data_IF_487242016816
#
_entry.id   IF_487242016816
#
_cell.length_a   1.000
_cell.length_b   1.000
_cell.length_c   1.000
_cell.angle_alpha   90.00
_cell.angle_beta   90.00
_cell.angle_gamma   90.00
#
_symmetry.space_group_name_H-M   'P 1'
#
loop_
_entity.id
_entity.type
_entity.pdbx_description
1 polymer ?
#
# COMPACT_ATOMS: atom_id res chain seq x y z
N UNK A 1 -24.31 -16.13 -1.71
CA UNK A 1 -24.92 -15.04 -2.16
C UNK A 1 -25.89 -14.66 -1.83
N UNK A 2 -26.27 -13.61 -1.05
CA UNK A 2 -27.29 -12.30 -0.46
C UNK A 2 -28.15 -12.16 -1.53
N UNK A 3 -29.19 -13.00 -1.35
CA UNK A 3 -30.10 -12.32 -2.07
C UNK A 3 -31.05 -11.22 -1.69
N UNK A 4 -31.33 -9.92 -2.44
CA UNK A 4 -31.71 -9.18 -2.40
C UNK A 4 -33.32 -9.62 -2.13
N UNK A 5 -33.96 -9.28 -1.10
CA UNK A 5 -35.14 -9.04 0.67
C UNK A 5 -36.14 -9.03 -1.04
N UNK A 6 -37.10 -9.81 -1.26
CA UNK A 6 -38.61 -9.35 -1.92
C UNK A 6 -39.15 -8.17 -1.01
N UNK A 7 -39.78 -7.14 -1.28
CA UNK A 7 -40.34 -5.80 -0.60
C UNK A 7 -41.68 -6.39 -0.87
N UNK A 8 -42.44 -6.24 0.39
CA UNK A 8 -44.10 -5.44 0.05
C UNK A 8 -44.62 -4.44 -0.79
N UNK A 9 -46.05 -4.83 -1.20
CA UNK A 9 -46.42 -3.61 -1.80
C UNK A 9 -46.35 -1.83 -0.92
N UNK A 10 -46.28 -1.56 0.75
CA UNK A 10 -46.22 -1.37 1.57
C UNK A 10 -44.60 -0.54 1.45
N UNK A 11 -44.10 -1.80 1.41
CA UNK A 11 -42.13 -1.42 1.98
C UNK A 11 -42.23 -0.55 0.22
N UNK A 12 -42.32 -0.84 -1.15
CA UNK A 12 -41.68 -0.42 -2.61
C UNK A 12 -42.48 1.03 -1.82
N UNK A 13 -43.67 1.50 -1.46
CA UNK A 13 -44.29 2.87 -1.61
C UNK A 13 -42.89 3.57 -0.62
N UNK A 14 -42.70 2.79 0.77
CA UNK A 14 -41.41 3.84 1.49
C UNK A 14 -40.43 3.73 0.67
N UNK A 15 -40.32 3.40 0.05
CA UNK A 15 -38.57 3.16 -0.87
C UNK A 15 -38.99 4.71 -2.05
N UNK A 16 -40.02 3.91 -2.55
CA UNK A 16 -40.18 5.75 -3.49
C UNK A 16 -40.20 6.89 -3.01
N UNK A 17 -40.93 6.99 -1.96
CA UNK A 17 -41.22 8.19 -1.01
C UNK A 17 -39.37 8.17 -0.60
N UNK A 18 -38.79 7.57 0.03
CA UNK A 18 -37.06 8.13 0.33
C UNK A 18 -36.25 8.35 -0.85
N UNK A 19 -36.91 7.96 -2.26
CA UNK A 19 -35.93 8.25 -3.74
C UNK A 19 -36.85 9.53 -3.98
N UNK A 20 -37.89 9.97 -3.66
CA UNK A 20 -38.30 10.97 -4.07
C UNK A 20 -37.29 12.34 -3.27
N UNK A 21 -37.62 11.96 -1.99
CA UNK A 21 -37.07 12.82 -0.49
C UNK A 21 -35.52 13.42 -1.29
N UNK A 22 -34.87 12.05 -1.49
CA UNK A 22 -33.83 12.38 -2.14
C UNK A 22 -33.23 12.83 -3.43
N UNK A 23 -34.13 12.95 -4.03
CA UNK A 23 -33.85 13.44 -5.39
C UNK A 23 -34.53 14.92 -5.11
N UNK A 24 -35.10 15.52 -4.53
CA UNK A 24 -35.57 16.75 -4.16
C UNK A 24 -34.23 16.93 -3.41
N UNK A 25 -33.86 17.02 -2.13
CA UNK A 25 -32.39 17.24 -1.78
C UNK A 25 -31.67 17.98 -2.55
N UNK A 26 -31.20 16.11 -3.72
CA UNK A 26 -30.22 16.71 -5.11
C UNK A 26 -30.07 17.78 -5.86
N UNK A 27 -31.75 18.28 -6.17
CA UNK A 27 -32.32 19.15 -7.17
C UNK A 27 -31.47 19.97 -6.27
N UNK A 28 -31.81 20.41 -5.28
CA UNK A 28 -32.15 21.67 -4.30
C UNK A 28 -30.31 21.82 -4.07
N UNK A 29 -29.54 21.08 -3.88
CA UNK A 29 -27.92 21.61 -4.00
C UNK A 29 -27.16 21.86 -4.90
N UNK A 30 -27.60 21.06 -6.26
CA UNK A 30 -27.02 21.72 -7.50
C UNK A 30 -27.83 22.84 -8.01
N UNK A 31 -29.08 23.22 -7.85
CA UNK A 31 -29.54 24.60 -8.00
C UNK A 31 -29.12 25.80 -7.25
N UNK A 32 -28.41 25.08 -5.69
CA UNK A 32 -27.52 26.26 -4.73
C UNK A 32 -26.23 26.71 -5.33
N UNK A 33 -25.77 25.56 -5.99
CA UNK A 33 -23.89 25.95 -6.16
C UNK A 33 -24.42 26.70 -8.00
N UNK A 34 -25.64 26.17 -8.25
CA UNK A 34 -25.94 27.25 -9.75
C UNK A 34 -26.00 28.73 -8.80
N UNK A 35 -26.73 28.79 -8.40
CA UNK A 35 -27.05 30.38 -7.26
C UNK A 35 -25.65 30.80 -7.23
N UNK A 36 -24.42 30.09 -6.44
CA UNK A 36 -23.35 30.63 -6.04
C UNK A 36 -22.71 31.13 -6.40
N UNK A 37 -22.52 30.43 -7.93
CA UNK A 37 -21.70 30.46 -9.51
C UNK A 37 -22.17 31.96 -9.78
N UNK A 38 -23.36 32.23 -10.00
CA UNK A 38 -23.95 32.97 -10.99
C UNK A 38 -24.03 34.60 -10.11
N UNK A 39 -24.13 34.65 -9.05
CA UNK A 39 -24.19 35.79 -8.18
C UNK A 39 -23.44 37.00 -7.64
N UNK A 40 -21.82 36.54 -8.45
CA UNK A 40 -21.35 37.45 -9.20
C UNK A 40 -21.18 37.69 -10.21
N UNK A 41 -21.55 37.43 -11.21
CA UNK A 41 -21.48 37.58 -12.17
C UNK A 41 -22.66 38.10 -12.85
N UNK A 42 -23.74 37.25 -12.43
CA UNK A 42 -25.20 37.27 -12.88
C UNK A 42 -26.29 37.60 -12.43
N UNK A 43 -26.28 38.94 -11.04
CA UNK A 43 -27.34 38.76 -10.29
C UNK A 43 -28.69 38.49 -9.88
N UNK A 44 -29.32 39.44 -11.45
CA UNK A 44 -30.37 39.01 -11.87
C UNK A 44 -30.96 37.37 -12.15
N UNK A 45 -30.48 36.77 -12.72
CA UNK A 45 -30.56 35.37 -13.02
C UNK A 45 -30.56 34.35 -11.94
N UNK A 46 -29.09 34.38 -10.87
CA UNK A 46 -28.99 34.21 -9.56
C UNK A 46 -30.25 34.66 -9.34
N UNK A 47 -31.06 35.88 -8.68
CA UNK A 47 -32.30 36.07 -8.02
C UNK A 47 -33.13 34.97 -8.70
N UNK A 48 -33.75 34.84 -9.61
CA UNK A 48 -34.74 33.96 -10.49
C UNK A 48 -34.35 32.70 -9.91
N UNK A 49 -33.03 32.35 -10.04
CA UNK A 49 -32.71 30.66 -9.59
C UNK A 49 -32.69 30.69 -8.09
N UNK A 50 -32.65 31.38 -7.30
CA UNK A 50 -32.53 31.69 -6.03
C UNK A 50 -34.03 31.55 -5.23
N UNK A 51 -35.06 32.05 -6.10
CA UNK A 51 -36.98 32.02 -5.99
C UNK A 51 -36.78 30.80 -6.21
N UNK A 52 -36.23 29.84 -7.11
CA UNK A 52 -36.86 28.36 -7.67
C UNK A 52 -36.16 27.72 -6.66
N UNK A 53 -34.99 27.94 -5.91
CA UNK A 53 -34.25 27.36 -4.64
C UNK A 53 -35.35 27.39 -3.57
N UNK A 54 -35.70 28.72 -3.36
CA UNK A 54 -36.22 28.75 -2.01
C UNK A 54 -37.87 27.98 -2.02
N UNK A 55 -38.93 27.75 -3.58
CA UNK A 55 -39.60 26.79 -3.35
C UNK A 55 -39.14 24.74 -3.59
N UNK A 56 -38.24 24.78 -4.32
CA UNK A 56 -37.59 23.37 -3.15
C UNK A 56 -36.97 23.24 -2.86
N UNK A 57 -36.48 24.15 -1.57
CA UNK A 57 -36.06 23.67 -0.44
C UNK A 57 -37.82 23.40 0.87
N UNK A 58 -38.29 24.38 -0.02
CA UNK A 58 -39.73 24.31 0.72
C UNK A 58 -40.23 23.12 0.67
N UNK A 59 -40.63 22.75 -0.33
CA UNK A 59 -41.01 21.19 -0.86
C UNK A 59 -40.11 20.06 -0.45
N UNK A 60 -39.18 19.88 -0.27
CA UNK A 60 -38.25 19.00 0.24
C UNK A 60 -38.44 18.67 2.11
N UNK A 61 -38.49 19.92 2.55
CA UNK A 61 -39.24 19.78 3.87
C UNK A 61 -40.71 19.56 4.18
N UNK A 62 -41.82 20.11 3.37
CA UNK A 62 -42.67 19.64 3.68
C UNK A 62 -43.01 17.76 3.11
N UNK A 63 -42.04 17.41 2.29
CA UNK A 63 -42.20 15.53 1.82
C UNK A 63 -41.80 14.80 3.06
N UNK A 64 -40.97 15.87 3.43
CA UNK A 64 -40.35 15.14 5.39
C UNK A 64 -41.22 15.00 6.23
N UNK A 65 -42.37 16.79 6.38
CA UNK A 65 -43.10 16.59 7.22
C UNK A 65 -44.47 16.11 6.99
N UNK A 66 -44.78 15.30 5.85
CA UNK A 66 -45.79 14.86 5.39
C UNK A 66 -47.16 16.24 5.17
N UNK A 67 -46.60 17.32 4.65
CA UNK A 67 -47.84 18.02 4.48
C UNK A 67 -47.75 18.39 2.86
N UNK A 68 -48.81 18.78 2.36
CA UNK A 68 -49.14 18.84 0.94
C UNK A 68 -48.02 19.62 0.33
N UNK A 69 -47.75 19.66 -1.14
CA UNK A 69 -47.19 20.51 -1.56
C UNK A 69 -47.34 21.73 -1.85
N UNK A 70 -46.11 22.72 -1.91
CA UNK A 70 -46.17 24.36 -2.00
C UNK A 70 -46.14 24.86 -3.62
N UNK A 71 -46.77 25.68 -4.18
CA UNK A 71 -46.69 25.73 -5.92
C UNK A 71 -46.17 27.41 -6.12
N UNK A 72 -45.97 28.35 -4.87
CA UNK A 72 -45.84 29.61 -5.25
C UNK A 72 -45.27 30.18 -3.41
N UNK A 73 -44.44 31.05 -3.50
CA UNK A 73 -43.94 31.79 -2.17
C UNK A 73 -45.20 32.37 -1.18
N UNK A 74 -45.92 32.96 -2.13
CA UNK A 74 -46.95 33.50 -1.07
C UNK A 74 -47.71 32.65 0.28
N UNK A 75 -47.91 31.29 -0.40
CA UNK A 75 -48.31 29.98 0.89
C UNK A 75 -46.58 29.73 1.57
N UNK A 76 -45.39 29.79 0.84
CA UNK A 76 -44.32 29.47 1.50
C UNK A 76 -44.67 29.12 3.45
N UNK A 77 -44.43 30.88 3.84
CA UNK A 77 -44.25 31.48 4.58
C UNK A 77 -45.48 30.43 5.78
N UNK A 78 -46.69 30.72 5.73
CA UNK A 78 -47.66 29.80 6.23
C UNK A 78 -47.20 28.25 6.44
N UNK A 79 -47.02 27.56 5.45
CA UNK A 79 -46.84 26.49 5.57
C UNK A 79 -45.65 25.95 6.06
N UNK A 80 -44.23 27.08 6.42
CA UNK A 80 -43.51 26.58 6.93
C UNK A 80 -43.67 26.83 8.67
N UNK A 81 -44.45 27.91 8.88
CA UNK A 81 -44.97 27.72 9.91
C UNK A 81 -45.49 26.51 10.73
N UNK A 82 -46.08 25.74 9.75
CA UNK A 82 -46.96 24.47 10.77
C UNK A 82 -45.80 23.38 10.96
N UNK A 83 -44.85 23.52 10.03
CA UNK A 83 -43.39 22.35 10.17
C UNK A 83 -43.16 22.79 12.26
N UNK A 84 -43.18 21.15 12.22
CA UNK A 84 -42.81 20.72 13.29
C UNK A 84 -41.57 20.82 14.12
N UNK A 85 -40.67 21.03 13.00
CA UNK A 85 -39.59 21.26 13.67
C UNK A 85 -38.87 22.65 13.54
N UNK A 86 -38.43 23.15 14.47
CA UNK A 86 -38.08 24.59 15.21
C UNK A 86 -36.95 24.85 14.11
N UNK A 87 -35.82 24.21 14.06
CA UNK A 87 -34.86 24.05 13.35
C UNK A 87 -34.57 24.57 11.81
N UNK A 88 -35.87 23.73 11.33
CA UNK A 88 -36.09 23.85 9.86
C UNK A 88 -36.53 25.04 9.19
N UNK A 89 -38.01 25.95 10.32
CA UNK A 89 -38.63 26.67 10.09
C UNK A 89 -37.89 27.78 10.65
N UNK A 90 -36.63 27.91 11.37
CA UNK A 90 -36.11 29.18 11.80
C UNK A 90 -35.09 29.41 10.56
N UNK A 91 -34.66 28.73 10.27
CA UNK A 91 -33.08 28.16 9.38
C UNK A 91 -34.21 28.90 7.46
N UNK A 92 -35.10 28.46 7.41
CA UNK A 92 -35.95 28.91 6.62
C UNK A 92 -36.55 29.93 6.49
N UNK A 93 -36.89 30.76 7.39
CA UNK A 93 -37.37 32.44 7.76
C UNK A 93 -36.31 33.38 7.44
N UNK A 94 -34.81 32.75 8.01
CA UNK A 94 -33.24 33.54 7.91
C UNK A 94 -33.04 33.48 6.09
N UNK A 95 -33.41 32.53 5.24
CA UNK A 95 -32.86 32.31 3.69
C UNK A 95 -34.12 33.14 3.34
N UNK A 96 -35.40 33.12 3.75
CA UNK A 96 -36.69 34.36 2.72
C UNK A 96 -36.25 35.54 3.12
N UNK A 97 -35.77 36.09 4.59
CA UNK A 97 -35.60 37.15 4.99
C UNK A 97 -34.24 38.00 4.25
N UNK A 98 -33.61 37.05 4.24
CA UNK A 98 -32.25 37.10 3.42
C UNK A 98 -32.63 37.68 2.10
N UNK A 99 -33.77 36.74 0.76
CA UNK A 99 -34.47 36.99 -0.34
C UNK A 99 -35.08 38.21 -0.53
N UNK A 100 -35.63 38.57 0.82
CA UNK A 100 -36.71 39.99 0.92
C UNK A 100 -35.55 41.13 0.43
N UNK A 101 -34.81 40.92 1.65
CA UNK A 101 -33.57 41.93 1.25
C UNK A 101 -33.23 42.14 0.52
N UNK A 102 -32.63 41.22 -0.59
CA UNK A 102 -31.79 41.18 -1.53
C UNK A 102 -32.60 41.74 -2.56
N UNK A 103 -34.03 41.14 -3.12
CA UNK A 103 -34.70 41.89 -3.88
C UNK A 103 -35.47 43.57 -3.58
N UNK A 104 -35.19 44.12 -2.61
CA UNK A 104 -35.73 44.97 -2.01
C UNK A 104 -34.18 45.91 -2.51
N UNK A 105 -33.18 45.60 -2.75
CA UNK A 105 -31.70 46.18 -2.33
C UNK A 105 -31.60 47.54 -4.02
N UNK A 106 -31.31 48.67 -3.70
CA UNK A 106 -31.55 49.17 -5.08
C UNK A 106 -30.11 48.56 -6.08
N UNK A 107 -28.88 48.18 -5.19
CA UNK A 107 -27.85 48.15 -6.06
C UNK A 107 -27.69 46.50 -6.71
N UNK A 108 -28.91 45.77 -6.17
CA UNK A 108 -29.19 44.31 -6.64
C UNK A 108 -27.85 43.48 -6.40
N UNK A 109 -26.34 44.42 -5.54
CA UNK A 109 -25.32 43.49 -5.49
C UNK A 109 -25.38 43.19 -4.40
N UNK A 110 -24.95 42.12 -4.34
CA UNK A 110 -24.63 41.75 -2.15
C UNK A 110 -23.53 41.91 -2.02
N UNK A 111 -23.27 42.51 -0.77
CA UNK A 111 -21.69 42.43 -0.24
C UNK A 111 -21.14 41.06 -0.07
N UNK A 112 -19.79 41.19 0.17
CA UNK A 112 -19.51 39.57 0.20
C UNK A 112 -19.83 38.56 1.75
N UNK A 113 -19.83 39.88 2.26
CA UNK A 113 -19.99 39.59 3.91
C UNK A 113 -21.69 38.62 3.92
N UNK A 114 -22.53 39.48 2.75
CA UNK A 114 -24.13 39.08 2.98
C UNK A 114 -23.98 37.60 2.31
N UNK A 115 -23.12 37.15 0.88
CA UNK A 115 -23.05 36.42 0.29
C UNK A 115 -22.46 35.14 1.33
N UNK A 116 -21.72 35.11 2.57
CA UNK A 116 -20.69 34.71 3.32
C UNK A 116 -22.05 33.64 4.46
N UNK A 117 -22.92 35.11 5.00
CA UNK A 117 -24.12 34.87 5.68
C UNK A 117 -24.86 33.32 5.19
N UNK A 118 -25.58 34.12 3.49
CA UNK A 118 -26.36 33.47 2.96
C UNK A 118 -25.82 31.48 3.24
N UNK A 119 -24.45 31.75 2.65
CA UNK A 119 -23.96 30.26 2.39
C UNK A 119 -24.18 29.75 3.56
N UNK A 120 -23.99 30.35 4.79
CA UNK A 120 -23.96 29.51 6.49
C UNK A 120 -25.37 28.96 6.14
N UNK A 121 -26.22 30.22 6.43
CA UNK A 121 -27.78 29.92 6.46
C UNK A 121 -28.39 28.54 5.90
N UNK A 122 -28.10 28.60 4.43
CA UNK A 122 -27.90 27.68 3.60
C UNK A 122 -27.70 26.11 3.73
N UNK A 123 -26.77 26.48 3.96
CA UNK A 123 -25.83 25.21 4.43
C UNK A 123 -26.42 24.65 6.30
N UNK A 124 -27.20 25.68 6.94
CA UNK A 124 -27.28 25.23 8.27
C UNK A 124 -28.71 24.61 7.64
N UNK A 125 -29.74 25.55 6.72
CA UNK A 125 -30.64 24.36 6.29
C UNK A 125 -30.78 22.96 5.70
N UNK A 126 -29.64 22.94 5.04
CA UNK A 126 -29.13 21.37 3.97
C UNK A 126 -29.18 20.38 5.43
N UNK A 127 -28.38 20.84 6.28
CA UNK A 127 -28.13 19.81 7.25
C UNK A 127 -29.08 19.56 8.25
N UNK A 128 -30.16 20.23 8.28
CA UNK A 128 -31.46 20.62 9.21
C UNK A 128 -32.13 19.41 8.24
N UNK A 129 -32.61 19.72 7.22
CA UNK A 129 -33.34 18.72 6.31
C UNK A 129 -32.55 17.12 6.44
N UNK A 130 -31.44 17.13 6.05
CA UNK A 130 -30.69 16.18 6.47
C UNK A 130 -30.85 15.51 7.47
N UNK A 131 -30.89 16.14 8.91
CA UNK A 131 -31.03 15.12 9.91
C UNK A 131 -32.90 14.64 9.91
N UNK A 132 -33.30 15.68 9.91
CA UNK A 132 -34.69 15.64 10.08
C UNK A 132 -35.11 14.56 8.96
N UNK A 133 -34.90 13.95 7.40
CA UNK A 133 -35.29 12.97 7.08
C UNK A 133 -33.99 11.67 7.21
N UNK A 134 -32.86 11.73 8.42
CA UNK A 134 -32.28 10.74 8.60
C UNK A 134 -32.80 9.95 9.88
N UNK A 135 -33.58 11.15 10.44
CA UNK A 135 -34.41 10.50 11.83
C UNK A 135 -35.75 10.45 11.04
N UNK A 136 -36.48 10.40 10.31
CA UNK A 136 -37.72 10.28 9.32
C UNK A 136 -37.96 8.87 9.23
N UNK A 137 -36.11 8.78 8.25
CA UNK A 137 -35.79 7.22 8.06
C UNK A 137 -35.77 6.05 8.79
N UNK A 138 -34.88 6.52 9.89
CA UNK A 138 -34.90 5.49 10.87
C UNK A 138 -36.43 5.19 11.21
N UNK A 139 -37.08 6.13 11.60
CA UNK A 139 -38.09 5.75 12.65
C UNK A 139 -39.62 5.34 12.09
N UNK A 140 -39.44 6.20 10.36
CA UNK A 140 -41.04 5.58 10.04
C UNK A 140 -40.47 5.37 8.34
N UNK A 141 -39.70 4.82 7.89
CA UNK A 141 -39.36 4.59 6.08
C UNK A 141 -38.46 3.25 6.49
N UNK A 142 -37.89 2.92 7.37
CA UNK A 142 -36.77 1.73 7.69
C UNK A 142 -38.11 0.32 7.11
N UNK A 143 -37.04 -0.08 6.22
CA UNK A 143 -36.93 -1.60 5.15
C UNK A 143 -36.68 -2.18 5.23
N UNK A 144 -36.66 -2.92 4.81
CA UNK A 144 -35.62 -4.57 5.14
C UNK A 144 -34.54 -4.28 3.85
N UNK A 145 -34.80 -3.52 2.88
CA UNK A 145 -34.02 -3.36 2.02
C UNK A 145 -32.55 -2.51 2.63
N UNK A 146 -32.93 -1.66 3.55
CA UNK A 146 -32.02 -0.85 4.13
C UNK A 146 -31.50 -2.02 5.61
N UNK A 147 -31.84 -2.72 5.89
CA UNK A 147 -31.43 -3.81 6.56
C UNK A 147 -30.38 -4.63 5.87
N UNK A 148 -30.54 -4.63 4.81
CA UNK A 148 -30.03 -5.49 3.97
C UNK A 148 -28.76 -4.65 3.12
N UNK A 149 -28.55 -3.28 2.93
CA UNK A 149 -27.62 -2.91 2.89
C UNK A 149 -26.98 -2.52 3.99
N UNK A 150 -27.55 -2.17 5.24
CA UNK A 150 -26.60 -1.92 5.98
C UNK A 150 -25.63 -3.36 6.59
N UNK A 151 -26.48 -4.45 6.27
CA UNK A 151 -25.55 -5.84 6.10
C UNK A 151 -24.47 -6.28 5.45
N UNK A 152 -25.06 -5.46 4.09
CA UNK A 152 -24.17 -5.43 3.49
C UNK A 152 -22.48 -4.37 3.40
N UNK A 153 -22.88 -3.58 3.62
CA UNK A 153 -21.55 -2.15 4.01
C UNK A 153 -21.04 -2.98 5.13
N UNK A 154 -21.30 -3.40 6.08
CA UNK A 154 -20.77 -4.28 7.39
C UNK A 154 -19.82 -5.46 6.22
N UNK A 155 -20.70 -6.25 5.61
CA UNK A 155 -19.57 -7.12 4.81
C UNK A 155 -18.79 -6.66 4.58
N UNK A 156 -18.76 -5.99 3.21
CA UNK A 156 -17.38 -5.18 2.70
C UNK A 156 -16.61 -4.69 3.72
N UNK A 157 -17.00 -4.22 4.89
CA UNK A 157 -15.71 -3.26 5.58
C UNK A 157 -14.89 -4.63 6.28
N UNK A 158 -15.93 -5.72 6.83
CA UNK A 158 -15.30 -6.84 7.19
C UNK A 158 -14.07 -7.44 5.66
N UNK A 159 -14.46 -7.95 4.90
CA UNK A 159 -13.89 -8.05 3.65
C UNK A 159 -12.74 -7.96 3.43
N UNK A 160 -12.77 -6.31 3.18
CA UNK A 160 -11.51 -5.16 2.80
C UNK A 160 -10.47 -5.38 4.14
N UNK A 161 -10.94 -5.66 5.78
CA UNK A 161 -9.85 -5.99 6.63
C UNK A 161 -9.51 -6.97 6.68
N UNK A 162 -10.01 -8.20 5.74
CA UNK A 162 -9.22 -9.71 5.98
C UNK A 162 -8.34 -9.85 4.93
N UNK A 163 -8.58 -9.05 3.50
CA UNK A 163 -7.11 -9.25 2.53
C UNK A 163 -6.27 -8.01 3.41
N UNK A 164 -6.99 -6.80 3.61
CA UNK A 164 -5.41 -6.36 4.20
C UNK A 164 -4.71 -6.74 5.42
N UNK A 165 -5.41 -7.62 6.05
CA UNK A 165 -4.41 -8.70 7.13
C UNK A 165 -4.03 -9.42 6.07
N UNK A 166 -4.42 -10.36 5.48
CA UNK A 166 -3.51 -11.18 4.58
C UNK A 166 -2.43 -10.53 3.71
N UNK A 167 -2.78 -9.24 3.29
CA UNK A 167 -1.75 -8.94 2.35
C UNK A 167 0.11 -8.52 3.48
N UNK A 168 -0.69 -7.84 4.56
CA UNK A 168 0.62 -7.58 5.62
C UNK A 168 1.39 -9.01 5.75
N UNK A 169 0.13 -10.03 6.53
CA UNK A 169 1.07 -11.12 6.79
C UNK A 169 1.96 -11.69 5.96
N UNK A 170 1.50 -11.67 4.14
CA UNK A 170 2.39 -12.16 3.55
C UNK A 170 3.66 -11.75 3.14
N UNK A 171 3.77 -10.06 3.05
CA UNK A 171 4.91 -9.40 3.57
C UNK A 171 6.20 -9.95 4.28
N UNK A 172 5.56 -10.21 5.66
CA UNK A 172 6.02 -9.73 7.17
C UNK A 172 6.39 -11.52 6.61
N UNK A 173 6.44 -12.58 6.61
CA UNK A 173 6.39 -13.69 6.35
C UNK A 173 7.73 -13.69 5.47
N UNK A 174 8.08 -13.24 4.52
CA UNK A 174 9.09 -13.65 3.51
C UNK A 174 10.39 -12.74 4.44
N UNK A 175 10.17 -11.64 4.90
CA UNK A 175 11.32 -10.48 5.22
C UNK A 175 11.54 -11.88 6.54
N UNK A 176 11.00 -12.46 7.48
CA UNK A 176 11.77 -13.67 8.42
C UNK A 176 11.97 -14.60 7.55
N UNK A 177 11.50 -15.13 6.69
CA UNK A 177 12.53 -16.07 6.44
C UNK A 177 13.79 -15.89 5.77
N UNK A 178 13.81 -15.05 5.03
CA UNK A 178 15.22 -14.22 4.24
C UNK A 178 16.32 -14.15 5.83
N UNK A 179 15.38 -13.66 6.90
CA UNK A 179 16.55 -12.70 7.84
C UNK A 179 17.24 -14.30 8.42
N UNK A 180 15.79 -15.31 8.88
CA UNK A 180 16.26 -16.74 9.64
C UNK A 180 17.21 -17.55 8.55
N UNK A 181 17.09 -17.85 7.17
CA UNK A 181 18.19 -18.43 6.60
C UNK A 181 19.84 -17.74 6.92
N UNK A 182 19.59 -16.53 6.46
CA UNK A 182 21.30 -15.51 7.01
C UNK A 182 21.82 -15.90 7.73
N UNK A 183 21.06 -16.14 9.21
CA UNK A 183 21.79 -16.03 10.83
C UNK A 183 22.30 -17.52 10.09
N UNK A 184 21.97 -18.59 10.23
CA UNK A 184 22.21 -19.95 9.85
C UNK A 184 22.83 -20.25 9.28
N UNK A 185 23.24 -19.79 7.93
CA UNK A 185 24.23 -20.39 6.84
C UNK A 185 25.22 -19.77 7.03
N UNK A 186 25.43 -18.68 7.41
CA UNK A 186 26.78 -17.78 7.40
C UNK A 186 27.85 -18.60 8.21
N UNK A 187 27.34 -18.83 9.63
CA UNK A 187 28.54 -19.70 10.18
C UNK A 187 28.75 -20.85 9.71
N UNK A 188 27.74 -21.45 9.48
CA UNK A 188 28.00 -23.23 8.81
C UNK A 188 29.33 -22.62 7.40
N UNK A 189 28.84 -21.98 6.78
CA UNK A 189 29.37 -21.85 5.86
C UNK A 189 30.93 -21.52 6.02
N UNK A 190 31.07 -20.84 7.02
CA UNK A 190 32.56 -19.66 7.74
C UNK A 190 33.39 -20.82 8.59
N UNK A 191 32.50 -21.94 8.94
CA UNK A 191 33.04 -23.27 9.24
C UNK A 191 33.72 -23.86 8.54
N UNK A 192 33.30 -24.42 7.10
CA UNK A 192 33.70 -25.12 6.18
C UNK A 192 34.78 -24.60 5.85
N UNK A 193 34.59 -22.95 5.86
CA UNK A 193 35.86 -22.64 4.87
C UNK A 193 36.91 -22.49 5.70
N UNK A 194 37.11 -22.54 7.16
CA UNK A 194 38.14 -22.29 7.81
C UNK A 194 38.65 -23.93 8.01
N UNK A 195 38.01 -25.18 7.90
CA UNK A 195 38.37 -26.48 7.65
C UNK A 195 39.18 -26.47 6.41
N UNK A 196 38.89 -26.00 4.97
CA UNK A 196 39.22 -25.86 3.93
C UNK A 196 40.89 -25.23 4.15
N UNK A 197 40.50 -24.40 4.58
CA UNK A 197 41.81 -23.21 4.64
C UNK A 197 42.42 -24.45 5.77
N UNK A 198 42.18 -24.72 7.15
CA UNK A 198 43.27 -25.30 7.89
C UNK A 198 43.73 -26.87 6.15
N UNK A 199 43.26 -27.32 5.93
CA UNK A 199 43.81 -28.44 5.20
C UNK A 199 44.75 -28.18 4.23
N UNK A 200 44.35 -26.54 3.46
CA UNK A 200 45.22 -25.56 2.49
C UNK A 200 46.72 -25.66 3.21
N UNK A 201 46.34 -24.86 4.49
CA UNK A 201 47.36 -25.29 5.52
C UNK A 201 48.86 -25.92 5.33
N UNK A 202 48.24 -27.04 5.91
CA UNK A 202 48.69 -28.48 5.96
C UNK A 202 49.28 -28.97 4.73
N UNK A 203 48.93 -28.63 3.28
CA UNK A 203 49.12 -29.27 2.13
C UNK A 203 50.41 -28.66 2.04
N UNK A 204 50.43 -27.57 2.10
CA UNK A 204 51.46 -26.14 1.94
C UNK A 204 52.96 -26.51 3.15
N UNK A 205 52.20 -27.02 3.99
CA UNK A 205 53.01 -27.08 5.60
C UNK A 205 53.97 -29.05 5.14
N UNK A 206 53.15 -29.80 4.51
CA UNK A 206 54.02 -30.85 4.20
C UNK A 206 54.75 -30.78 2.98
N UNK A 207 54.74 -30.12 2.06
CA UNK A 207 56.02 -29.48 0.94
C UNK A 207 56.64 -29.11 0.71
N UNK A 208 56.64 -27.57 1.67
CA UNK A 208 57.32 -26.27 1.62
C UNK A 208 56.75 -25.67 0.45
N UNK A 209 55.62 -25.82 -0.20
CA UNK A 209 55.56 -25.63 -1.10
C UNK A 209 54.21 -24.26 -1.09
N UNK A 210 53.74 -23.49 -2.26
CA UNK A 210 53.07 -22.35 -2.09
C UNK A 210 51.67 -22.80 -3.02
N UNK A 211 50.25 -22.53 -2.46
CA UNK A 211 49.55 -23.25 -3.30
C UNK A 211 49.30 -22.95 -4.55
N UNK A 212 50.19 -21.83 -5.43
CA UNK A 212 50.03 -21.80 -6.75
C UNK A 212 51.01 -22.73 -7.30
N UNK A 213 51.70 -23.74 -6.53
CA UNK A 213 52.19 -24.95 -7.10
C UNK A 213 51.95 -26.44 -7.09
N UNK A 214 50.69 -25.94 -6.17
CA UNK A 214 50.17 -27.10 -5.60
C UNK A 214 48.46 -26.93 -6.79
N UNK A 215 48.24 -26.09 -6.80
CA UNK A 215 47.24 -26.14 -7.53
C UNK A 215 47.26 -25.78 -9.12
N UNK A 216 48.39 -25.73 -9.24
CA UNK A 216 49.25 -25.45 -11.08
C UNK A 216 48.63 -24.25 -11.42
N UNK A 217 47.63 -22.98 -10.40
CA UNK A 217 46.75 -21.82 -10.79
C UNK A 217 47.66 -20.72 -10.20
N UNK A 218 47.54 -19.55 -10.60
CA UNK A 218 47.55 -18.43 -10.10
C UNK A 218 46.32 -17.90 -9.96
N UNK A 219 45.28 -18.18 -10.67
CA UNK A 219 44.00 -17.59 -10.02
C UNK A 219 42.36 -18.48 -10.53
N UNK A 220 42.49 -19.34 -9.39
CA UNK A 220 41.41 -20.24 -9.24
C UNK A 220 40.02 -19.78 -9.68
N UNK A 221 40.09 -19.01 -9.02
CA UNK A 221 38.42 -17.91 -9.17
C UNK A 221 38.46 -16.77 -9.86
N UNK A 222 39.52 -16.81 -10.80
CA UNK A 222 39.35 -15.72 -12.03
C UNK A 222 38.34 -15.88 -12.74
N UNK A 223 37.61 -17.14 -13.32
CA UNK A 223 36.41 -17.80 -13.93
C UNK A 223 34.99 -17.55 -13.52
N UNK A 224 35.09 -17.06 -12.22
CA UNK A 224 34.24 -17.01 -11.70
C UNK A 224 33.97 -15.39 -11.13
N UNK A 225 34.86 -14.72 -11.80
CA UNK A 225 34.96 -13.28 -11.26
C UNK A 225 33.81 -12.04 -11.96
N UNK A 226 33.64 -12.79 -13.46
CA UNK A 226 32.26 -11.54 -14.42
C UNK A 226 30.77 -12.30 -14.20
N UNK A 227 30.88 -13.39 -13.14
CA UNK A 227 29.67 -14.29 -12.83
C UNK A 227 28.88 -13.06 -12.44
N UNK A 228 26.89 -13.02 -12.85
CA UNK A 228 26.13 -12.48 -12.62
C UNK A 228 25.70 -12.97 -10.56
N UNK A 229 25.55 -14.18 -10.94
CA UNK A 229 25.25 -15.24 -10.32
C UNK A 229 26.02 -16.62 -9.86
N UNK A 230 26.53 -16.83 -8.78
CA UNK A 230 27.01 -18.59 -8.85
C UNK A 230 26.84 -19.54 -8.20
N UNK A 231 25.48 -19.33 -7.69
CA UNK A 231 24.30 -20.16 -7.30
C UNK A 231 23.82 -20.98 -8.58
N UNK A 232 23.72 -22.47 -8.42
CA UNK A 232 23.60 -23.40 -8.96
C UNK A 232 23.99 -23.45 -10.63
N UNK A 233 24.92 -23.22 -10.46
CA UNK A 233 25.93 -22.95 -11.96
C UNK A 233 26.41 -24.86 -12.08
N UNK A 234 26.39 -25.09 -13.17
CA UNK A 234 27.00 -26.54 -13.66
C UNK A 234 28.20 -26.99 -13.46
N UNK A 235 28.39 -27.98 -13.20
CA UNK A 235 29.93 -28.40 -12.60
C UNK A 235 30.90 -28.36 -13.86
N UNK A 236 30.40 -28.48 -14.96
CA UNK A 236 30.80 -27.93 -16.23
C UNK A 236 31.45 -26.89 -16.39
N UNK A 237 30.73 -26.00 -15.47
CA UNK A 237 31.39 -24.37 -15.60
C UNK A 237 32.72 -23.91 -15.22
N UNK A 238 33.62 -23.26 -16.46
CA UNK A 238 34.84 -22.90 -15.79
C UNK A 238 35.12 -22.88 -14.51
N UNK A 239 34.15 -21.73 -14.04
CA UNK A 239 34.14 -21.38 -12.47
C UNK A 239 34.16 -22.73 -11.27
N UNK A 240 33.22 -23.74 -11.71
CA UNK A 240 33.16 -24.89 -10.74
C UNK A 240 34.27 -25.60 -10.75
N UNK A 241 34.77 -26.13 -12.11
CA UNK A 241 36.00 -27.34 -12.37
C UNK A 241 36.83 -26.42 -12.09
N UNK A 242 37.39 -25.58 -11.95
CA UNK A 242 38.75 -24.75 -11.52
C UNK A 242 38.68 -24.47 -10.13
N UNK A 243 38.02 -24.97 -9.31
CA UNK A 243 37.50 -24.84 -7.98
C UNK A 243 37.77 -26.39 -7.44
N UNK A 244 37.22 -27.03 -8.24
CA UNK A 244 36.99 -28.71 -8.34
C UNK A 244 38.40 -28.98 -8.49
N UNK A 245 38.79 -28.59 -9.09
CA UNK A 245 40.31 -29.26 -9.16
C UNK A 245 41.53 -28.31 -8.47
N UNK A 246 41.62 -26.91 -8.05
CA UNK A 246 42.09 -26.60 -6.90
C UNK A 246 42.02 -27.37 -5.47
N UNK A 247 40.80 -27.51 -5.19
CA UNK A 247 40.63 -28.29 -4.01
C UNK A 247 41.29 -29.39 -4.06
N UNK A 248 40.77 -30.33 -4.77
CA UNK A 248 41.12 -31.46 -5.12
C UNK A 248 42.29 -31.92 -5.39
N UNK A 249 43.28 -30.94 -5.59
CA UNK A 249 45.12 -30.88 -5.75
C UNK A 249 45.06 -30.66 -3.99
N UNK A 250 44.78 -29.73 -3.50
CA UNK A 250 45.46 -29.66 -2.31
C UNK A 250 44.58 -30.98 -1.26
N UNK A 251 43.50 -31.72 -1.59
CA UNK A 251 43.16 -32.44 -0.68
C UNK A 251 44.17 -33.69 -0.84
N UNK A 252 44.83 -34.30 -2.36
CA UNK A 252 45.60 -35.28 -2.83
C UNK A 252 46.83 -34.81 -1.97
N UNK A 253 47.53 -33.42 -1.51
CA UNK A 253 48.45 -33.28 -0.77
C UNK A 253 48.92 -33.96 0.35
N UNK A 254 47.38 -34.18 1.14
CA UNK A 254 47.15 -34.45 2.42
C UNK A 254 46.92 -36.02 2.57
N UNK A 255 45.95 -36.12 1.94
CA UNK A 255 45.34 -38.02 2.21
C UNK A 255 45.44 -38.41 0.78
N UNK A 256 45.34 -40.00 0.88
CA UNK A 256 45.20 -40.80 -0.48
C UNK A 256 43.77 -41.20 -1.03
N UNK A 257 42.80 -40.24 -0.68
CA UNK A 257 41.43 -40.41 -0.39
C UNK A 257 41.07 -39.69 -2.19
N UNK A 258 39.69 -40.94 -1.98
CA UNK A 258 39.54 -40.18 -3.75
C UNK A 258 39.09 -38.83 -3.96
N UNK A 259 39.08 -38.00 -3.31
CA UNK A 259 38.66 -36.52 -3.53
C UNK A 259 37.90 -36.22 -2.05
N UNK A 260 37.84 -34.56 -2.46
CA UNK A 260 37.32 -33.72 -1.38
C UNK A 260 36.24 -34.38 -0.73
N UNK A 261 35.82 -34.16 0.38
CA UNK A 261 34.07 -33.97 0.67
C UNK A 261 33.63 -33.25 0.08
N UNK A 262 31.74 -33.28 -0.12
CA UNK A 262 30.76 -32.94 -1.27
C UNK A 262 30.74 -31.66 -0.42
N UNK A 263 30.81 -31.55 1.03
CA UNK A 263 30.46 -30.15 1.82
C UNK A 263 31.38 -28.83 1.21
N UNK A 264 32.90 -29.31 0.74
CA UNK A 264 33.69 -28.53 0.24
C UNK A 264 33.55 -27.76 -0.94
N UNK A 265 32.57 -29.14 -1.99
CA UNK A 265 32.52 -28.26 -3.74
C UNK A 265 31.60 -27.11 -3.43
N UNK A 266 30.96 -26.63 -2.61
CA UNK A 266 29.73 -25.61 -2.51
C UNK A 266 29.17 -25.15 -1.31
N UNK A 267 28.96 -24.20 -1.36
CA UNK A 267 28.83 -23.45 0.06
C UNK A 267 26.95 -23.77 0.50
N UNK A 268 26.47 -23.34 1.31
CA UNK A 268 25.15 -23.56 1.36
C UNK A 268 24.24 -22.87 0.52
N UNK A 269 24.72 -22.38 -0.53
CA UNK A 269 23.60 -21.26 -1.16
C UNK A 269 24.02 -22.01 -2.45
N UNK A 270 24.72 -23.30 -2.90
CA UNK A 270 24.97 -24.06 -3.69
C UNK A 270 26.15 -23.59 -4.95
N UNK A 271 26.76 -22.17 -3.97
CA UNK A 271 28.07 -21.24 -5.00
C UNK A 271 29.16 -22.24 -5.17
N UNK A 272 29.94 -21.92 -5.75
CA UNK A 272 31.23 -23.03 -5.61
C UNK A 272 32.25 -21.81 -4.75
N UNK A 273 33.40 -22.38 -4.01
CA UNK A 273 33.77 -21.10 -3.07
C UNK A 273 34.77 -20.97 -4.33
N UNK A 274 35.78 -20.24 -4.07
CA UNK A 274 36.52 -19.27 -5.02
C UNK A 274 37.97 -19.30 -4.08
N UNK A 275 38.92 -19.42 -4.98
CA UNK A 275 40.17 -19.36 -4.38
C UNK A 275 41.31 -18.39 -5.18
N UNK A 276 42.14 -17.27 -4.58
CA UNK A 276 42.58 -16.42 -5.03
C UNK A 276 44.42 -16.93 -4.25
N UNK A 277 44.70 -17.52 -4.83
CA UNK A 277 46.56 -17.87 -4.88
C UNK A 277 47.64 -16.65 -5.17
N UNK A 278 47.33 -15.69 -3.35
CA UNK A 278 48.20 -14.39 -4.17
C UNK A 278 49.73 -14.63 -3.66
N UNK A 279 50.26 -16.01 -3.15
CA UNK A 279 51.26 -16.07 -2.94
C UNK A 279 52.45 -16.40 -3.72
N UNK A 280 53.06 -15.59 -3.99
CA UNK A 280 54.04 -15.65 -4.86
C UNK A 280 53.61 -15.22 -6.58
N UNK A 281 52.91 -14.57 -6.49
CA UNK A 281 52.74 -13.73 -7.74
C UNK A 281 53.29 -12.61 -7.97
N UNK A 282 53.87 -11.89 -7.08
CA UNK A 282 53.94 -10.34 -7.20
C UNK A 282 55.73 -10.61 -6.19
N UNK A 283 57.00 -10.52 -7.24
CA UNK A 283 58.62 -10.27 -6.32
C UNK A 283 58.47 -9.70 -5.30
N UNK A 284 57.77 -8.19 -5.09
CA UNK A 284 58.09 -7.34 -4.26
C UNK A 284 57.21 -7.73 -2.99
N UNK A 285 56.58 -8.84 -2.90
CA UNK A 285 55.39 -9.01 -1.66
C UNK A 285 54.86 -10.62 -2.06
N UNK A 286 55.61 -11.57 -2.09
CA UNK A 286 55.81 -13.02 -2.30
C UNK A 286 55.15 -13.60 -0.77
N UNK A 287 55.08 -12.53 0.31
CA UNK A 287 54.43 -12.96 1.52
C UNK A 287 52.92 -12.87 1.70
N UNK A 288 51.92 -12.93 1.06
CA UNK A 288 50.43 -12.24 0.92
C UNK A 288 50.10 -13.75 0.93
N UNK A 289 49.12 -13.61 2.22
CA UNK A 289 48.29 -14.66 2.24
C UNK A 289 47.06 -15.16 1.25
N UNK A 290 47.23 -16.20 0.96
CA UNK A 290 45.99 -16.56 0.10
C UNK A 290 44.30 -16.40 0.52
N UNK A 291 43.39 -15.83 -0.42
CA UNK A 291 42.21 -16.39 0.08
C UNK A 291 41.03 -16.98 -0.62
N UNK A 292 40.07 -17.21 0.57
CA UNK A 292 39.21 -18.29 0.24
C UNK A 292 38.09 -17.64 0.63
N UNK A 293 36.86 -17.58 -0.73
CA UNK A 293 36.12 -16.79 -0.51
C UNK A 293 35.02 -17.37 -0.70
N UNK A 294 33.52 -17.37 -0.38
CA UNK A 294 32.20 -17.72 -0.46
C UNK A 294 31.23 -16.36 -0.61
N UNK A 295 30.57 -16.71 -2.13
CA UNK A 295 30.11 -15.71 -2.16
C UNK A 295 28.56 -15.53 -1.73
N UNK A 296 28.27 -16.04 -0.87
CA UNK A 296 27.15 -16.12 0.45
C UNK A 296 26.06 -15.95 -0.18
N UNK A 297 24.46 -15.58 0.25
CA UNK A 297 23.72 -15.81 0.14
C UNK A 297 23.07 -15.24 -1.03
N UNK A 298 23.52 -14.07 -1.64
CA UNK A 298 22.89 -13.26 -3.00
C UNK A 298 23.82 -14.27 -4.30
N UNK A 299 24.51 -14.77 -3.74
CA UNK A 299 25.18 -15.53 -5.08
C UNK A 299 26.10 -14.32 -5.58
N UNK A 300 26.50 -13.57 -5.57
CA UNK A 300 26.77 -12.47 -5.92
C UNK A 300 28.49 -11.96 -5.60
N UNK A 301 29.75 -11.92 -6.36
CA UNK A 301 30.98 -11.43 -5.67
C UNK A 301 30.90 -10.42 -5.66
N UNK A 302 31.64 -9.39 -4.47
CA UNK A 302 31.77 -8.09 -4.47
C UNK A 302 30.81 -7.61 -3.43
N UNK A 303 29.71 -8.19 -2.50
CA UNK A 303 28.64 -7.65 -1.89
C UNK A 303 28.66 -7.95 -0.88
N UNK A 304 28.26 -7.68 -0.28
CA UNK A 304 27.90 -7.51 1.73
C UNK A 304 27.78 -8.57 2.41
N UNK A 305 27.22 -9.99 1.46
CA UNK A 305 26.94 -11.53 1.89
C UNK A 305 28.41 -12.26 1.42
N UNK A 306 29.60 -11.68 1.18
CA UNK A 306 30.47 -11.96 0.91
C UNK A 306 31.38 -12.74 2.55
N UNK A 307 31.50 -13.99 2.27
CA UNK A 307 32.65 -14.56 3.39
C UNK A 307 34.06 -14.80 3.25
N UNK A 308 34.79 -14.35 3.71
CA UNK A 308 36.32 -14.05 3.28
C UNK A 308 36.69 -15.08 4.27
N UNK A 309 38.08 -16.17 4.15
CA UNK A 309 38.98 -16.75 5.30
C UNK A 309 40.34 -16.73 5.16
N UNK A 310 41.50 -16.37 4.87
CA UNK A 310 42.48 -15.85 4.79
C UNK A 310 42.83 -17.37 5.08
N UNK A 311 44.17 -18.04 4.12
CA UNK A 311 44.99 -19.15 4.13
C UNK A 311 46.30 -18.39 5.14
N UNK A 312 47.03 -19.00 5.56
CA UNK A 312 48.01 -18.33 6.00
C UNK A 312 49.68 -18.72 5.11
N UNK A 313 50.07 -17.73 5.25
CA UNK A 313 51.80 -18.42 4.36
C UNK A 313 52.20 -19.20 5.13
N UNK A 314 53.45 -20.02 5.47
CA UNK A 314 53.98 -21.27 6.06
C UNK A 314 55.94 -20.94 5.68
N UNK A 315 55.90 -19.73 5.03
CA UNK A 315 57.10 -19.32 4.74
C UNK A 315 57.83 -18.75 5.53
N UNK A 316 56.77 -18.09 6.49
CA UNK A 316 57.61 -16.99 7.71
C UNK A 316 56.44 -17.34 8.39
#
# INVERSE_FOLDING_TARGET
MIRKPQLSKDEVILEQRKERILSHLKKCRNRYSSVYNLIEDSPEDAIILFEHLLLDLLNAALLISKNREVTDLVNAEREIRKAQDYNLKNNYIEILTFYQKWQTSPERKLPGRMINNLHHSINRFFRALEHSYYTLKEKELNTKLDEYRERLKHQLIVFFLIILFVGVSSIFGVHIFRSYNRTRMNPLVKQHMLEIAEIAYKAKEANKTALIDITGSTCSDCACRDLLDLRGIDDSHPCAKKWYSAIKSIWNEITEESGPPDRFLRDAWDSPYQLDENENEFDNSPWRNDILLSAGQDGKRGTADDIEVQIKNVFY
#
